data_IF_100098831024
#
_entry.id   IF_100098831024
#
_cell.length_a   1.000
_cell.length_b   1.000
_cell.length_c   1.000
_cell.angle_alpha   90.00
_cell.angle_beta   90.00
_cell.angle_gamma   90.00
#
_symmetry.space_group_name_H-M   'P 1'
#
loop_
_entity.id
_entity.type
_entity.pdbx_description
1 polymer ?
#
# COMPACT_ATOMS: atom_id res chain seq x y z
N UNK A 1 -7.66 -5.35 -0.12
CA UNK A 1 -7.29 -4.82 -2.15
C UNK A 1 -6.28 -6.45 -2.39
N UNK A 2 -6.76 -6.34 -3.73
CA UNK A 2 -5.41 -7.43 -4.46
C UNK A 2 -4.24 -7.80 -4.36
N UNK A 3 -2.99 -8.38 -4.71
CA UNK A 3 -1.73 -7.93 -4.50
C UNK A 3 -1.28 -7.91 -5.99
N UNK A 4 -2.27 -8.25 -7.18
CA UNK A 4 -2.00 -7.34 -8.28
C UNK A 4 -2.27 -6.14 -8.59
N UNK A 5 -3.60 -5.94 -7.87
CA UNK A 5 -4.23 -4.80 -7.62
C UNK A 5 -3.06 -3.46 -7.25
N UNK A 6 -2.57 -3.79 -5.78
CA UNK A 6 -1.66 -2.93 -5.43
C UNK A 6 -0.01 -2.91 -5.76
N UNK A 7 -0.01 -4.03 -6.75
CA UNK A 7 1.30 -3.59 -8.00
C UNK A 7 1.18 -3.00 -8.62
N UNK A 8 -0.31 -2.77 -9.17
CA UNK A 8 -1.26 -1.72 -10.69
C UNK A 8 -0.70 -0.69 -10.06
N UNK A 9 -0.88 -0.08 -8.45
CA UNK A 9 -0.71 0.95 -8.01
C UNK A 9 0.61 1.41 -7.72
N UNK A 10 1.36 0.86 -7.14
CA UNK A 10 2.98 0.82 -7.28
C UNK A 10 3.55 1.35 -8.68
N UNK A 11 3.16 -0.02 -9.83
CA UNK A 11 3.69 0.67 -10.81
C UNK A 11 2.58 1.97 -11.62
N UNK A 12 1.49 2.38 -11.18
CA UNK A 12 0.88 3.03 -12.17
C UNK A 12 1.42 4.89 -10.32
N UNK A 13 2.18 4.87 -10.67
CA UNK A 13 2.62 6.19 -9.65
C UNK A 13 2.03 7.65 -10.16
N UNK A 14 1.38 7.47 -11.57
CA UNK A 14 1.04 8.59 -12.01
C UNK A 14 -0.79 8.91 -11.31
N UNK A 15 -1.20 7.59 -10.64
CA UNK A 15 -2.64 7.70 -10.56
C UNK A 15 -2.21 7.58 -8.92
N UNK A 16 -2.49 8.99 -8.09
CA UNK A 16 -2.45 8.88 -6.85
C UNK A 16 -4.35 8.16 -6.08
N UNK A 17 -3.76 6.90 -5.57
CA UNK A 17 -4.96 6.13 -5.47
C UNK A 17 -4.34 6.53 -4.16
N UNK A 18 -5.06 6.57 -2.96
CA UNK A 18 -5.36 6.99 -2.00
C UNK A 18 -5.66 5.77 -1.05
N UNK A 19 -4.60 5.21 -0.55
CA UNK A 19 -4.71 3.48 0.12
C UNK A 19 -4.76 3.85 1.78
N UNK A 20 -5.84 3.30 2.39
CA UNK A 20 -6.06 3.19 3.45
C UNK A 20 -5.67 2.01 4.19
N UNK A 21 -5.40 2.05 5.58
CA UNK A 21 -4.75 0.55 6.17
C UNK A 21 -5.65 0.99 7.85
N UNK A 22 -6.22 0.73 8.10
CA UNK A 22 -7.35 0.70 9.50
C UNK A 22 -7.67 2.11 9.12
N UNK A 23 -8.16 2.64 8.20
CA UNK A 23 -8.55 4.29 8.87
C UNK A 23 -8.09 5.19 8.35
N UNK A 24 -6.59 4.97 8.28
CA UNK A 24 -5.65 5.85 8.04
C UNK A 24 -4.89 5.73 6.30
N UNK A 25 -4.54 7.00 6.47
CA UNK A 25 -4.23 6.78 4.79
C UNK A 25 -2.64 6.86 4.54
N UNK A 26 -2.17 5.52 3.50
CA UNK A 26 -1.02 4.76 3.53
C UNK A 26 -0.64 5.06 1.99
N UNK A 27 0.71 5.12 1.56
CA UNK A 27 1.08 4.75 0.81
C UNK A 27 2.20 3.70 0.35
N UNK A 28 1.80 2.99 -0.67
CA UNK A 28 2.44 1.91 -1.29
C UNK A 28 3.96 2.42 -1.43
N UNK A 29 5.00 1.46 -0.91
CA UNK A 29 6.02 1.94 -1.07
C UNK A 29 7.27 0.53 -1.92
N UNK A 30 6.40 -0.52 -1.49
CA UNK A 30 6.42 -1.78 -2.09
C UNK A 30 5.79 -2.77 -2.17
N UNK A 31 5.88 -3.80 -3.11
CA UNK A 31 4.54 -4.85 -2.90
C UNK A 31 5.27 -6.02 -3.18
N UNK A 32 5.00 -7.05 -2.42
CA UNK A 32 5.91 -8.57 -2.47
C UNK A 32 4.57 -9.21 -3.12
N UNK A 33 4.94 -9.41 -4.63
CA UNK A 33 3.50 -10.55 -4.90
C UNK A 33 3.69 -11.60 -4.18
N UNK A 34 5.47 -12.24 -4.19
CA UNK A 34 5.26 -14.01 -3.39
C UNK A 34 4.86 -14.16 -2.57
N UNK A 35 4.29 -13.22 -1.22
CA UNK A 35 4.25 -13.43 -0.05
C UNK A 35 2.50 -12.62 0.12
N UNK A 36 2.32 -11.46 -0.89
CA UNK A 36 0.88 -11.29 -1.00
C UNK A 36 0.96 -10.11 0.18
N UNK A 37 2.60 -9.81 0.73
CA UNK A 37 2.98 -8.35 1.61
C UNK A 37 3.10 -6.77 0.63
N UNK A 38 2.98 -5.70 1.69
CA UNK A 38 2.97 -4.22 0.91
C UNK A 38 3.62 -3.70 2.22
N UNK A 39 4.99 -3.26 1.50
CA UNK A 39 5.50 -2.31 2.67
C UNK A 39 4.85 -0.88 2.71
N UNK A 40 3.90 -0.39 3.77
CA UNK A 40 3.45 1.24 3.48
C UNK A 40 3.86 2.07 4.41
N UNK A 41 3.98 3.24 3.52
CA UNK A 41 3.92 4.09 4.33
C UNK A 41 3.32 5.05 5.41
N UNK A 42 2.86 5.16 6.63
CA UNK A 42 2.18 5.72 6.91
C UNK A 42 2.03 6.72 7.46
N UNK A 43 0.92 8.00 7.47
CA UNK A 43 0.89 9.70 7.38
C UNK A 43 2.29 10.06 6.90
N UNK A 44 2.41 11.29 6.93
CA UNK A 44 3.69 11.80 6.58
C UNK A 44 4.95 11.77 7.12
N UNK A 45 5.27 10.96 8.10
CA UNK A 45 6.26 10.54 7.99
C UNK A 45 7.15 9.11 7.70
N UNK A 46 8.26 10.04 6.95
CA UNK A 46 8.61 8.93 5.97
C UNK A 46 9.49 7.39 7.01
N UNK A 47 9.76 7.82 8.18
CA UNK A 47 10.09 6.52 9.03
C UNK A 47 9.38 5.98 9.36
N UNK A 48 8.07 5.92 9.29
CA UNK A 48 6.79 5.20 9.63
C UNK A 48 6.43 3.75 8.28
N UNK A 49 7.20 3.59 8.20
CA UNK A 49 6.93 2.17 7.05
C UNK A 49 6.18 0.75 8.01
N UNK A 50 5.29 0.25 7.20
CA UNK A 50 4.50 -1.42 7.76
C UNK A 50 4.42 -1.81 7.02
N UNK A 51 5.03 -3.26 6.75
CA UNK A 51 4.66 -4.25 6.27
C UNK A 51 3.39 -4.91 6.53
N UNK A 52 2.29 -5.04 5.79
CA UNK A 52 1.13 -5.44 5.99
C UNK A 52 0.75 -6.05 4.55
N UNK A 53 -0.55 -7.54 4.61
CA UNK A 53 -0.80 -8.10 4.42
C UNK A 53 -1.37 -6.95 3.52
N UNK A 54 -0.98 -6.78 1.68
CA UNK A 54 -2.01 -6.48 0.47
C UNK A 54 -3.92 -6.43 0.93
N UNK A 55 -4.38 -7.38 1.63
CA UNK A 55 -5.78 -7.97 1.51
C UNK A 55 -6.28 -7.05 2.53
N UNK A 56 -5.34 -6.50 3.06
CA UNK A 56 -6.02 -5.56 4.85
C UNK A 56 -6.31 -4.49 4.39
N UNK A 57 -5.11 -3.70 3.35
CA UNK A 57 -5.09 -2.39 2.33
C UNK A 57 -6.46 -2.11 1.84
N UNK A 58 -7.43 -0.99 2.15
CA UNK A 58 -8.22 -0.91 1.36
C UNK A 58 -8.47 0.54 0.26
N UNK A 59 -8.91 0.46 -0.77
CA UNK A 59 -8.87 1.47 -1.59
C UNK A 59 -9.71 2.68 -1.06
N UNK A 60 -9.51 3.52 -1.11
CA UNK A 60 -10.43 4.49 -0.13
C UNK A 60 -11.06 5.86 -1.14
#
# INVERSE_FOLDING_TARGET
MDVRRALEIYEDKSHTIEVKLEGQPVWIENVDEVNGMATVQVGSRPTNTETVNVERLQEG
#
